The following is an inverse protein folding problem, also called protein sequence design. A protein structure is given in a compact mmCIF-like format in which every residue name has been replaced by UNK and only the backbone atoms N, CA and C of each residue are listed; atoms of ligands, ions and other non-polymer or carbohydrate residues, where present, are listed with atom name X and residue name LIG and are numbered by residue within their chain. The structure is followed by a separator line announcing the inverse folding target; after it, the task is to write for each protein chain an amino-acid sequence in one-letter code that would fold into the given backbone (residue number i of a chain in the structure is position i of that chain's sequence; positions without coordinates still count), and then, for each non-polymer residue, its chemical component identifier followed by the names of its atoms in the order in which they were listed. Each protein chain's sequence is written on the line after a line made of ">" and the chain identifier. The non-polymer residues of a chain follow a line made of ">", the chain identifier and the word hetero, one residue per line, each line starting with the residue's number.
data_IF_721906580208
#
_entry.id   IF_721906580208
#
_cell.length_a   1.000
_cell.length_b   1.000
_cell.length_c   1.000
_cell.angle_alpha   90.00
_cell.angle_beta   90.00
_cell.angle_gamma   90.00
#
_symmetry.space_group_name_H-M   'P 1'
#
loop_
_entity.id
_entity.type
_entity.pdbx_description
1 polymer ?
#
# COMPACT_ATOMS: atom_id res chain seq x y z
N UNK A 1 -14.28 27.01 -46.90
CA UNK A 1 -14.70 25.51 -47.04
C UNK A 1 -13.80 24.98 -46.16
N UNK A 2 -13.98 24.73 -44.61
CA UNK A 2 -14.92 24.36 -43.85
C UNK A 2 -14.20 22.80 -43.68
N UNK A 3 -13.64 22.23 -42.94
CA UNK A 3 -13.68 22.09 -41.18
C UNK A 3 -12.70 21.32 -40.95
N UNK A 4 -12.33 21.61 -39.57
CA UNK A 4 -11.54 21.11 -38.77
C UNK A 4 -12.04 20.53 -37.51
N UNK A 5 -11.62 18.92 -37.53
CA UNK A 5 -12.86 18.63 -36.16
C UNK A 5 -11.60 18.18 -35.20
N UNK A 6 -11.76 19.29 -34.12
CA UNK A 6 -10.96 19.32 -32.88
C UNK A 6 -12.10 18.48 -32.11
N UNK A 7 -11.19 17.49 -30.81
CA UNK A 7 -12.30 16.81 -29.99
C UNK A 7 -11.04 17.23 -28.52
N UNK A 8 -11.19 18.25 -28.19
CA UNK A 8 -10.71 18.16 -26.68
C UNK A 8 -11.98 18.20 -25.62
N UNK A 9 -11.61 16.80 -24.49
CA UNK A 9 -12.20 16.62 -23.49
C UNK A 9 -11.73 16.68 -22.44
N UNK A 10 -12.60 18.17 -21.96
CA UNK A 10 -12.11 18.36 -20.64
C UNK A 10 -13.44 19.47 -19.99
N UNK A 11 -14.07 18.40 -19.32
CA UNK A 11 -14.87 18.87 -18.27
C UNK A 11 -15.31 17.76 -17.29
N UNK A 12 -15.52 18.15 -16.34
CA UNK A 12 -15.51 19.47 -15.55
C UNK A 12 -16.22 18.55 -13.97
N UNK A 13 -15.62 18.99 -12.89
CA UNK A 13 -16.29 18.94 -11.69
C UNK A 13 -16.35 19.38 -10.46
N UNK A 14 -16.53 20.89 -10.52
CA UNK A 14 -16.73 21.74 -9.39
C UNK A 14 -17.61 21.67 -8.81
N UNK A 15 -17.98 21.29 -7.44
CA UNK A 15 -19.25 21.94 -6.46
C UNK A 15 -18.45 22.19 -4.87
N UNK A 16 -17.68 23.23 -4.66
CA UNK A 16 -18.55 24.29 -3.74
C UNK A 16 -19.20 23.39 -2.80
N UNK A 17 -18.20 23.45 -1.46
CA UNK A 17 -19.27 23.83 -0.25
C UNK A 17 -18.20 24.41 0.71
N UNK A 18 -18.88 26.16 0.74
CA UNK A 18 -18.67 27.09 1.42
C UNK A 18 -19.20 27.08 2.72
N UNK A 19 -18.77 26.95 3.94
CA UNK A 19 -19.44 27.16 5.36
C UNK A 19 -18.05 27.17 6.47
N UNK A 20 -17.78 28.41 6.55
CA UNK A 20 -16.66 29.40 7.68
C UNK A 20 -17.70 29.25 8.94
N UNK A 21 -17.31 29.82 9.98
CA UNK A 21 -17.14 28.92 11.25
C UNK A 21 -18.13 29.66 12.11
N UNK A 22 -19.02 29.63 13.48
CA UNK A 22 -19.34 30.89 14.45
C UNK A 22 -18.76 30.20 16.09
N UNK A 23 -18.80 31.09 16.54
CA UNK A 23 -17.80 31.01 17.75
C UNK A 23 -18.70 30.89 18.99
N UNK A 24 -17.80 30.17 20.15
CA UNK A 24 -18.01 30.14 21.40
C UNK A 24 -19.71 30.18 22.67
N UNK A 25 -19.11 28.78 23.23
CA UNK A 25 -19.59 29.15 24.50
C UNK A 25 -19.92 27.62 25.54
N UNK A 26 -18.62 27.19 26.47
CA UNK A 26 -18.59 27.86 27.74
C UNK A 26 -18.98 26.30 28.75
N UNK A 27 -18.94 25.99 29.68
CA UNK A 27 -18.48 24.93 30.27
C UNK A 27 -19.27 24.12 30.54
N UNK A 28 -19.52 23.15 31.49
CA UNK A 28 -19.49 22.65 32.53
C UNK A 28 -19.32 20.64 32.41
N UNK A 29 -18.56 20.79 33.36
CA UNK A 29 -18.35 18.94 33.98
C UNK A 29 -19.67 18.67 35.07
N UNK A 30 -20.03 17.25 34.91
CA UNK A 30 -20.10 16.19 35.52
C UNK A 30 -20.55 15.33 34.65
N UNK A 31 -20.54 14.07 35.65
CA UNK A 31 -20.32 12.54 36.04
C UNK A 31 -21.81 12.10 35.88
N UNK A 32 -22.35 10.92 35.45
CA UNK A 32 -22.95 9.69 36.19
C UNK A 32 -24.59 9.21 35.04
N UNK A 33 -24.15 8.15 34.49
CA UNK A 33 -25.44 7.74 34.07
C UNK A 33 -26.27 7.10 35.31
N UNK A 34 -26.92 6.32 36.08
CA UNK A 34 -28.04 5.59 34.49
C UNK A 34 -29.67 5.82 35.37
N UNK A 35 -31.08 5.18 34.79
CA UNK A 35 -31.42 4.58 35.32
C UNK A 35 -33.16 5.33 35.41
N UNK A 36 -34.43 5.60 34.31
CA UNK A 36 -35.48 4.47 34.81
C UNK A 36 -36.48 5.24 33.99
N UNK A 37 -36.84 4.49 33.13
CA UNK A 37 -38.24 4.28 32.41
C UNK A 37 -38.96 2.95 31.95
N UNK A 38 -39.43 1.79 33.14
CA UNK A 38 -40.05 0.58 32.80
C UNK A 38 -41.06 0.85 33.30
N UNK A 39 -42.11 -0.33 33.11
CA UNK A 39 -43.46 0.00 33.07
C UNK A 39 -44.39 0.76 32.30
N UNK A 40 -45.11 -0.11 31.19
CA UNK A 40 -46.00 -1.67 31.72
C UNK A 40 -45.86 -2.03 29.91
N UNK A 41 -45.57 -3.27 29.79
CA UNK A 41 -46.57 -4.32 30.65
C UNK A 41 -45.68 -5.54 30.63
N UNK A 42 -45.54 -6.24 31.98
CA UNK A 42 -45.58 -7.33 32.43
C UNK A 42 -46.13 -8.65 32.54
N UNK A 43 -45.61 -9.77 32.35
CA UNK A 43 -46.54 -11.22 32.15
C UNK A 43 -47.13 -11.73 31.10
N UNK A 44 -46.57 -12.67 30.40
CA UNK A 44 -46.55 -13.91 31.30
C UNK A 44 -45.18 -14.29 30.46
N UNK A 45 -43.70 -14.72 30.76
CA UNK A 45 -44.32 -16.45 31.74
C UNK A 45 -42.95 -17.48 30.98
N UNK A 46 -42.07 -17.94 31.35
CA UNK A 46 -41.21 -18.85 30.81
C UNK A 46 -39.79 -18.40 30.68
N UNK A 47 -38.53 -18.26 31.13
CA UNK A 47 -37.68 -19.92 30.83
C UNK A 47 -36.67 -19.73 29.99
N UNK A 48 -35.45 -19.61 29.53
CA UNK A 48 -34.57 -19.89 30.08
C UNK A 48 -33.09 -19.02 29.91
N UNK A 49 -32.09 -19.32 30.87
CA UNK A 49 -30.94 -19.08 30.61
C UNK A 49 -30.22 -20.04 29.60
N UNK A 50 -29.36 -19.62 28.22
CA UNK A 50 -29.09 -20.36 27.28
C UNK A 50 -28.18 -19.78 26.32
N UNK A 51 -27.49 -18.50 26.39
CA UNK A 51 -26.96 -17.92 25.58
C UNK A 51 -25.72 -18.32 24.99
N UNK A 52 -25.01 -19.50 25.95
CA UNK A 52 -23.25 -19.80 25.50
C UNK A 52 -23.10 -20.71 25.20
N UNK A 53 -24.00 -21.77 25.30
CA UNK A 53 -24.42 -23.34 24.31
C UNK A 53 -25.49 -23.21 23.51
N UNK A 54 -24.80 -23.20 21.78
CA UNK A 54 -24.57 -23.89 20.51
C UNK A 54 -24.04 -22.76 19.52
N UNK A 55 -23.06 -22.76 19.64
CA UNK A 55 -22.62 -22.54 18.16
C UNK A 55 -22.69 -24.13 17.75
N UNK A 56 -23.70 -23.87 17.09
CA UNK A 56 -24.25 -25.20 16.05
C UNK A 56 -23.56 -25.48 15.21
N UNK A 57 -22.76 -26.67 14.93
CA UNK A 57 -21.56 -26.81 13.53
C UNK A 57 -22.63 -26.28 12.71
N UNK A 58 -22.14 -25.55 11.50
CA UNK A 58 -23.16 -24.90 10.78
C UNK A 58 -23.94 -25.88 10.20
N UNK A 59 -25.33 -25.56 10.38
CA UNK A 59 -26.57 -26.06 10.03
C UNK A 59 -26.40 -27.21 8.32
N UNK A 60 -25.99 -27.94 8.07
CA UNK A 60 -25.76 -28.41 6.99
C UNK A 60 -27.12 -28.13 5.87
N UNK A 61 -27.15 -27.03 5.27
CA UNK A 61 -28.40 -26.64 4.79
C UNK A 61 -29.02 -27.60 3.78
N UNK A 62 -30.25 -28.30 4.52
CA UNK A 62 -31.55 -28.97 3.63
C UNK A 62 -31.66 -28.68 3.22
N UNK A 63 -31.52 -28.79 1.53
CA UNK A 63 -31.38 -27.56 0.39
C UNK A 63 -32.75 -27.57 0.37
N UNK A 64 -33.31 -26.25 0.60
CA UNK A 64 -34.67 -25.16 -0.02
C UNK A 64 -34.15 -25.09 -1.49
N UNK A 65 -35.63 -25.74 -1.98
CA UNK A 65 -36.21 -26.01 -3.42
C UNK A 65 -35.27 -24.23 -3.97
N UNK A 66 -34.17 -24.24 -4.40
CA UNK A 66 -33.55 -22.96 -5.42
C UNK A 66 -33.90 -23.09 -6.62
N UNK A 67 -34.27 -22.13 -7.18
CA UNK A 67 -34.85 -21.62 -8.25
C UNK A 67 -33.66 -22.42 -8.98
N UNK A 68 -33.58 -22.94 -10.22
CA UNK A 68 -33.11 -23.75 -11.09
C UNK A 68 -31.74 -23.63 -12.37
N UNK A 69 -31.39 -22.10 -11.86
CA UNK A 69 -30.20 -21.79 -12.25
C UNK A 69 -28.63 -21.77 -11.13
N UNK A 70 -28.86 -22.15 -10.49
CA UNK A 70 -28.19 -22.36 -9.45
C UNK A 70 -27.82 -23.75 -8.95
N UNK A 71 -28.48 -24.83 -8.91
CA UNK A 71 -28.07 -26.57 -8.88
C UNK A 71 -26.79 -26.67 -9.89
N UNK A 72 -25.42 -26.93 -8.99
CA UNK A 72 -24.65 -27.91 -9.78
C UNK A 72 -25.32 -28.89 -10.92
N UNK A 73 -24.78 -29.21 -12.20
CA UNK A 73 -25.32 -30.46 -12.62
C UNK A 73 -24.95 -31.71 -11.96
N UNK A 74 -26.11 -32.64 -12.00
CA UNK A 74 -25.53 -33.83 -11.24
C UNK A 74 -24.12 -34.27 -11.42
N UNK A 75 -24.13 -34.27 -12.68
CA UNK A 75 -22.88 -34.27 -13.22
C UNK A 75 -21.27 -34.46 -12.49
N UNK A 76 -21.47 -32.63 -11.83
CA UNK A 76 -20.64 -32.65 -11.20
C UNK A 76 -20.71 -33.15 -10.10
N UNK A 77 -21.53 -33.05 -9.64
CA UNK A 77 -21.80 -34.17 -7.99
C UNK A 77 -21.66 -35.68 -7.90
N UNK A 78 -21.82 -36.01 -9.15
CA UNK A 78 -22.18 -37.81 -8.88
C UNK A 78 -20.32 -38.12 -9.65
N UNK A 79 -19.97 -37.75 -10.40
CA UNK A 79 -18.56 -38.00 -11.08
C UNK A 79 -17.57 -36.69 -10.48
N UNK A 80 -17.29 -36.50 -9.67
CA UNK A 80 -16.13 -35.47 -9.62
C UNK A 80 -14.65 -35.77 -9.54
N UNK A 81 -14.68 -37.31 -10.40
CA UNK A 81 -13.27 -37.65 -10.91
C UNK A 81 -12.97 -37.42 -12.47
N UNK A 82 -14.00 -37.55 -13.13
CA UNK A 82 -14.07 -37.23 -14.22
C UNK A 82 -13.73 -35.37 -14.54
N UNK A 83 -13.59 -34.82 -13.40
CA UNK A 83 -13.12 -33.41 -13.20
C UNK A 83 -11.93 -33.37 -12.74
N UNK A 84 -11.55 -34.34 -12.45
CA UNK A 84 -9.79 -34.46 -11.64
C UNK A 84 -8.70 -34.89 -12.50
N UNK A 85 -8.16 -34.06 -13.27
CA UNK A 85 -6.75 -34.78 -13.64
C UNK A 85 -6.27 -35.63 -12.37
N UNK A 86 -5.23 -36.86 -12.82
CA UNK A 86 -4.60 -37.52 -11.85
C UNK A 86 -2.95 -36.55 -11.80
N UNK A 87 -2.78 -35.72 -12.93
CA UNK A 87 -1.47 -34.96 -12.44
C UNK A 87 -1.86 -33.50 -11.61
N UNK A 88 -3.41 -33.55 -11.39
CA UNK A 88 -3.72 -32.61 -10.52
C UNK A 88 -3.07 -32.66 -9.09
N UNK A 89 -2.38 -31.46 -8.86
CA UNK A 89 -2.09 -31.65 -7.67
C UNK A 89 -2.98 -31.12 -6.44
N UNK A 90 -3.40 -31.94 -6.10
CA UNK A 90 -4.31 -31.44 -4.86
C UNK A 90 -3.86 -30.87 -3.31
N UNK A 91 -3.17 -29.69 -3.58
CA UNK A 91 -2.28 -29.09 -2.45
C UNK A 91 -3.62 -28.85 -1.52
N UNK A 92 -3.19 -28.49 0.11
CA UNK A 92 -4.39 -28.01 0.79
C UNK A 92 -4.06 -26.20 1.20
N UNK A 93 -4.99 -25.91 1.28
CA UNK A 93 -4.43 -24.21 0.88
C UNK A 93 -3.53 -23.55 2.13
N UNK A 94 -3.15 -24.38 2.93
CA UNK A 94 -1.51 -24.59 3.39
C UNK A 94 -0.56 -24.93 2.70
N UNK A 95 -0.16 -25.59 1.94
CA UNK A 95 0.49 -26.29 1.16
C UNK A 95 0.96 -25.34 0.00
N UNK A 96 -0.80 -24.44 -0.51
CA UNK A 96 -0.67 -23.80 -1.71
C UNK A 96 0.15 -22.52 -1.09
N UNK A 97 -0.61 -21.84 -0.18
CA UNK A 97 0.22 -20.61 0.55
C UNK A 97 1.35 -20.84 0.83
N UNK A 98 2.36 -22.02 1.23
CA UNK A 98 3.24 -21.85 1.76
C UNK A 98 4.28 -21.97 -0.21
N UNK A 99 3.89 -22.65 -1.18
CA UNK A 99 4.84 -23.23 -2.54
C UNK A 99 4.56 -21.86 -2.57
N UNK A 100 3.56 -20.86 -2.75
CA UNK A 100 3.58 -19.17 -3.74
C UNK A 100 4.34 -18.39 -2.64
N UNK A 101 4.72 -18.49 -1.54
CA UNK A 101 5.75 -17.73 -0.58
C UNK A 101 6.91 -18.17 -0.68
N UNK A 102 7.26 -19.37 -0.91
CA UNK A 102 8.43 -20.05 -1.47
C UNK A 102 9.08 -19.30 -3.05
N UNK A 103 7.99 -19.84 -3.73
CA UNK A 103 7.96 -19.15 -5.48
C UNK A 103 8.28 -17.29 -5.05
N UNK A 104 7.81 -16.42 -4.44
CA UNK A 104 8.01 -15.36 -4.35
C UNK A 104 9.39 -14.77 -3.95
N UNK A 105 9.71 -15.87 -2.50
CA UNK A 105 10.95 -15.71 -2.69
C UNK A 105 12.23 -16.06 -3.21
N UNK A 106 12.19 -16.99 -4.17
CA UNK A 106 12.74 -17.42 -5.12
C UNK A 106 12.63 -16.58 -6.35
N UNK A 107 11.90 -16.00 -6.64
CA UNK A 107 11.72 -14.62 -7.54
C UNK A 107 12.69 -13.75 -7.12
N UNK A 108 12.07 -13.18 -5.79
CA UNK A 108 13.08 -12.34 -5.43
C UNK A 108 14.54 -12.31 -5.19
N UNK A 109 14.99 -13.07 -4.44
CA UNK A 109 16.28 -13.40 -4.53
C UNK A 109 17.22 -13.52 -5.85
N UNK A 110 16.53 -14.50 -6.80
CA UNK A 110 16.78 -14.22 -8.24
C UNK A 110 17.04 -12.88 -8.90
N UNK A 111 16.09 -12.30 -8.76
CA UNK A 111 16.02 -10.53 -9.00
C UNK A 111 17.11 -10.11 -8.33
N UNK A 112 17.48 -10.30 -6.65
CA UNK A 112 18.87 -9.54 -6.63
C UNK A 112 19.87 -10.13 -6.67
N UNK A 113 20.19 -11.26 -7.09
CA UNK A 113 21.27 -11.78 -7.40
C UNK A 113 21.62 -11.50 -9.28
N UNK A 114 20.28 -11.08 -9.82
CA UNK A 114 20.78 -10.65 -11.45
C UNK A 114 21.15 -9.21 -11.44
N UNK A 115 20.60 -8.30 -10.37
CA UNK A 115 20.68 -6.56 -10.11
C UNK A 115 22.63 -6.85 -9.48
N UNK A 116 23.14 -7.64 -8.45
CA UNK A 116 23.92 -7.52 -8.43
C UNK A 116 25.10 -7.75 -9.44
N UNK A 117 24.63 -8.35 -10.28
CA UNK A 117 25.78 -8.96 -11.38
C UNK A 117 25.76 -8.10 -12.20
N UNK A 118 24.82 -6.84 -12.52
CA UNK A 118 24.46 -5.90 -13.57
C UNK A 118 23.52 -6.41 -14.50
N UNK A 119 23.13 -7.75 -14.48
CA UNK A 119 21.89 -8.03 -15.47
C UNK A 119 20.53 -7.15 -14.94
N UNK A 120 20.43 -6.29 -15.41
CA UNK A 120 19.48 -5.22 -14.96
C UNK A 120 18.16 -5.58 -15.36
N UNK A 121 18.04 -5.58 -17.08
CA UNK A 121 17.33 -6.59 -18.12
C UNK A 121 16.28 -7.47 -17.35
N UNK A 122 17.40 -8.89 -16.95
CA UNK A 122 16.73 -10.05 -15.99
C UNK A 122 16.39 -9.75 -14.76
N UNK A 123 17.09 -8.75 -13.59
CA UNK A 123 16.53 -8.19 -12.49
C UNK A 123 14.51 -7.28 -12.95
N UNK A 124 15.01 -6.24 -13.82
CA UNK A 124 13.47 -5.74 -14.27
C UNK A 124 12.58 -6.91 -14.39
N UNK A 125 12.95 -7.87 -15.13
CA UNK A 125 11.25 -8.66 -15.11
C UNK A 125 11.64 -9.72 -14.26
N UNK A 126 12.28 -10.12 -13.51
CA UNK A 126 12.08 -10.89 -12.24
C UNK A 126 11.03 -10.26 -11.18
N UNK A 127 11.66 -8.73 -11.17
CA UNK A 127 10.98 -7.70 -9.88
C UNK A 127 9.31 -6.95 -10.53
N UNK A 128 9.46 -7.36 -11.92
CA UNK A 128 8.22 -6.95 -12.77
C UNK A 128 7.01 -8.20 -12.62
N UNK A 129 7.62 -9.31 -12.58
CA UNK A 129 6.84 -10.76 -12.37
C UNK A 129 5.97 -11.30 -10.97
N UNK A 130 7.12 -10.64 -9.93
CA UNK A 130 6.84 -11.13 -8.83
C UNK A 130 5.96 -9.79 -7.97
N UNK A 131 6.04 -8.51 -8.76
CA UNK A 131 5.10 -7.53 -8.97
C UNK A 131 3.12 -7.57 -9.39
N UNK A 132 3.35 -8.32 -10.65
CA UNK A 132 2.09 -8.61 -11.24
C UNK A 132 1.72 -10.03 -10.64
N UNK A 133 2.42 -10.81 -10.33
CA UNK A 133 1.63 -11.93 -9.27
C UNK A 133 0.84 -11.62 -8.00
N UNK A 134 0.75 -10.13 -7.12
CA UNK A 134 0.50 -9.60 -6.60
C UNK A 134 0.66 -10.37 -5.36
N UNK A 135 1.68 -10.53 -4.83
CA UNK A 135 1.92 -10.98 -3.76
C UNK A 135 1.33 -10.53 -2.47
N UNK A 136 2.17 -10.81 -0.96
CA UNK A 136 1.76 -10.24 -0.23
C UNK A 136 2.12 -9.20 0.09
N UNK A 137 2.17 -7.86 0.84
CA UNK A 137 2.64 -6.92 0.70
C UNK A 137 4.29 -6.56 0.85
N UNK A 138 4.41 -7.58 1.69
CA UNK A 138 6.26 -7.49 2.46
C UNK A 138 6.77 -7.73 0.89
N UNK A 139 6.42 -8.49 0.14
CA UNK A 139 7.17 -8.50 -1.35
C UNK A 139 7.33 -7.81 -2.50
N UNK A 140 5.75 -7.13 -2.48
CA UNK A 140 5.33 -6.08 -3.16
C UNK A 140 6.32 -4.56 -3.00
N UNK A 141 6.08 -4.52 -1.41
CA UNK A 141 7.51 -3.63 -1.25
C UNK A 141 8.99 -3.76 -1.63
N UNK A 142 9.18 -4.85 -1.19
CA UNK A 142 10.78 -5.15 -1.82
C UNK A 142 11.06 -5.10 -3.24
N UNK A 143 10.04 -5.57 -3.60
CA UNK A 143 10.31 -5.84 -4.90
C UNK A 143 10.31 -4.26 -5.93
N UNK A 144 9.04 -3.20 -5.58
CA UNK A 144 9.14 -1.91 -6.13
C UNK A 144 10.42 -1.45 -5.66
N UNK A 145 11.25 -1.46 -4.61
CA UNK A 145 12.27 -0.84 -4.38
C UNK A 145 13.33 -1.27 -4.75
N UNK A 146 13.73 -2.71 -5.41
CA UNK A 146 14.58 -3.31 -5.81
C UNK A 146 14.22 -2.78 -7.28
N UNK A 147 13.11 -3.07 -7.62
CA UNK A 147 12.84 -2.55 -9.31
C UNK A 147 13.25 -1.00 -9.45
N UNK A 148 12.69 -0.15 -8.56
CA UNK A 148 13.88 1.67 -8.75
C UNK A 148 14.81 1.47 -8.26
N UNK A 149 15.32 1.12 -7.40
CA UNK A 149 17.26 0.74 -7.54
C UNK A 149 17.55 -0.12 -9.09
N UNK A 150 16.91 -0.87 -9.51
CA UNK A 150 17.43 -1.07 -11.32
C UNK A 150 17.34 -0.10 -12.04
N UNK A 151 16.45 0.77 -12.06
CA UNK A 151 16.68 1.55 -12.74
C UNK A 151 17.47 2.89 -12.16
N UNK A 152 17.42 2.97 -11.36
CA UNK A 152 18.83 4.45 -10.87
C UNK A 152 20.00 3.36 -11.29
N UNK A 153 20.12 2.45 -11.08
CA UNK A 153 21.55 1.55 -11.45
C UNK A 153 21.72 1.81 -12.90
N UNK A 154 20.71 1.35 -13.87
CA UNK A 154 20.61 1.92 -15.52
C UNK A 154 20.55 3.05 -15.93
N UNK A 155 21.00 3.92 -15.01
CA UNK A 155 20.63 6.21 -15.53
C UNK A 155 19.51 6.23 -15.54
N UNK A 156 18.15 5.11 -15.82
CA UNK A 156 16.95 5.57 -16.34
C UNK A 156 16.07 6.23 -14.92
N UNK A 157 16.69 7.36 -15.24
CA UNK A 157 15.96 8.56 -13.76
C UNK A 157 14.47 8.59 -13.96
N UNK A 158 13.96 9.56 -14.69
CA UNK A 158 12.66 9.39 -15.00
C UNK A 158 11.62 7.51 -14.70
N UNK A 159 12.13 6.74 -14.96
CA UNK A 159 11.33 5.53 -14.65
C UNK A 159 11.83 5.28 -12.70
N UNK A 160 12.70 5.57 -12.72
CA UNK A 160 13.11 5.15 -10.77
C UNK A 160 12.17 6.50 -10.35
N UNK A 161 11.96 7.48 -10.27
CA UNK A 161 10.93 8.56 -9.70
C UNK A 161 9.68 7.67 -10.03
N UNK A 162 9.08 7.69 -11.46
CA UNK A 162 8.15 7.09 -11.67
C UNK A 162 7.43 5.64 -10.53
N UNK A 163 8.37 4.69 -10.59
CA UNK A 163 8.66 3.77 -9.42
C UNK A 163 8.22 4.35 -8.18
N UNK A 164 9.13 5.05 -7.76
CA UNK A 164 8.95 5.60 -6.95
C UNK A 164 7.42 5.88 -5.94
N UNK A 165 7.20 7.16 -7.09
CA UNK A 165 5.87 7.49 -6.83
C UNK A 165 5.11 6.50 -6.92
N UNK A 166 4.76 5.41 -7.52
CA UNK A 166 3.77 4.33 -7.23
C UNK A 166 4.24 3.69 -6.12
N UNK A 167 5.38 3.50 -5.83
CA UNK A 167 5.39 2.54 -4.27
C UNK A 167 4.66 3.78 -3.22
N UNK A 168 5.13 5.22 -2.90
CA UNK A 168 4.54 5.74 -1.70
C UNK A 168 3.19 6.12 -2.26
N UNK A 169 2.49 5.80 -3.88
CA UNK A 169 1.09 5.87 -3.56
C UNK A 169 0.60 4.45 -2.71
N UNK A 170 1.25 3.27 -3.03
CA UNK A 170 0.83 2.13 -2.79
C UNK A 170 0.69 1.87 -1.18
N UNK A 171 1.68 2.48 -1.45
CA UNK A 171 2.40 1.98 0.19
C UNK A 171 2.52 3.28 1.52
N UNK A 172 1.40 3.88 1.57
CA UNK A 172 1.43 5.55 2.27
C UNK A 172 2.03 5.21 3.86
N UNK A 173 1.70 4.27 4.52
CA UNK A 173 2.01 3.79 6.22
C UNK A 173 3.65 3.07 5.70
N UNK A 174 4.44 2.63 4.83
CA UNK A 174 5.25 1.72 4.99
C UNK A 174 6.61 2.59 5.53
N UNK A 175 7.56 1.70 6.55
CA UNK A 175 8.83 2.60 6.98
C UNK A 175 9.91 3.03 6.60
N UNK A 176 9.57 2.49 4.98
CA UNK A 176 10.55 2.92 4.12
C UNK A 176 10.65 4.63 3.33
N UNK A 177 9.37 4.99 3.65
CA UNK A 177 8.79 6.09 2.86
C UNK A 177 10.24 7.45 2.98
N UNK A 178 10.58 7.55 4.07
CA UNK A 178 12.02 8.07 4.17
C UNK A 178 13.07 8.48 3.48
N UNK A 179 13.18 6.60 3.23
CA UNK A 179 14.53 6.59 2.50
C UNK A 179 13.83 6.88 0.73
N UNK A 180 12.86 6.27 0.34
CA UNK A 180 11.84 6.72 -0.69
C UNK A 180 12.35 8.27 -0.74
N UNK A 181 11.71 9.20 -0.52
CA UNK A 181 11.71 10.23 -0.14
C UNK A 181 13.05 10.82 -0.66
N UNK A 182 14.55 10.34 -0.12
CA UNK A 182 15.98 10.80 0.39
C UNK A 182 16.04 10.61 -1.00
N UNK A 183 16.06 9.08 -1.83
CA UNK A 183 16.74 8.74 -3.05
C UNK A 183 15.91 9.76 -4.55
N UNK A 184 14.66 10.00 -3.68
CA UNK A 184 13.46 10.85 -5.33
C UNK A 184 14.42 12.36 -5.37
N UNK A 185 14.76 12.77 -4.18
CA UNK A 185 15.46 13.86 -3.42
C UNK A 185 16.71 14.01 -4.51
N UNK A 186 17.34 12.72 -4.14
CA UNK A 186 18.83 13.19 -4.97
C UNK A 186 18.91 12.91 -6.89
N UNK A 187 17.69 12.09 -6.95
CA UNK A 187 17.41 11.94 -8.62
C UNK A 187 17.19 13.27 -9.18
N UNK A 188 16.18 13.89 -8.56
CA UNK A 188 15.72 15.02 -8.72
C UNK A 188 17.06 16.58 -8.84
N UNK A 189 17.14 16.67 -7.90
CA UNK A 189 18.71 17.33 -7.68
C UNK A 189 19.75 16.26 -9.01
N UNK A 190 20.09 15.82 -9.39
CA UNK A 190 20.70 15.39 -10.54
C UNK A 190 20.04 15.97 -11.78
N UNK A 191 18.83 16.13 -12.17
CA UNK A 191 18.08 15.93 -13.00
C UNK A 191 18.23 17.84 -13.20
N UNK A 192 18.52 18.69 -12.21
CA UNK A 192 18.51 19.93 -11.89
C UNK A 192 17.25 20.66 -11.64
N UNK A 193 16.29 19.44 -10.93
CA UNK A 193 14.85 20.03 -9.90
C UNK A 193 15.34 20.08 -8.57
N UNK A 194 15.76 21.98 -8.62
CA UNK A 194 16.49 21.77 -6.96
C UNK A 194 15.56 21.98 -6.04
N UNK A 195 14.39 22.71 -6.64
CA UNK A 195 13.38 22.94 -5.41
C UNK A 195 12.56 21.74 -4.99
N UNK A 196 12.24 21.04 -6.12
CA UNK A 196 11.52 20.02 -5.86
C UNK A 196 12.53 18.58 -4.97
N UNK A 197 14.02 18.76 -4.90
CA UNK A 197 14.78 18.34 -4.60
C UNK A 197 14.78 18.05 -3.28
N UNK A 198 14.42 20.30 -2.52
CA UNK A 198 14.44 20.17 -1.75
C UNK A 198 13.79 20.08 -0.79
N UNK A 199 12.44 19.83 -1.42
CA UNK A 199 10.86 19.56 -1.14
C UNK A 199 10.73 17.72 -0.19
N UNK A 200 11.33 17.02 -0.84
CA UNK A 200 11.82 15.55 -0.88
C UNK A 200 12.61 15.74 0.77
N UNK A 201 13.53 16.12 0.26
CA UNK A 201 14.77 16.04 1.73
C UNK A 201 13.56 16.87 3.17
N UNK A 202 12.70 17.44 3.04
CA UNK A 202 12.16 18.10 3.90
C UNK A 202 10.91 16.99 4.21
N UNK A 203 10.20 16.41 3.40
CA UNK A 203 9.69 14.98 4.02
C UNK A 203 10.07 14.33 5.03
N UNK A 204 11.55 13.93 4.53
CA UNK A 204 12.14 13.45 5.54
C UNK A 204 12.24 13.17 6.49
N UNK A 205 12.60 14.83 6.55
CA UNK A 205 12.74 15.51 7.99
C UNK A 205 11.43 15.41 9.00
N UNK A 206 10.56 15.34 7.95
CA UNK A 206 9.13 15.43 8.47
C UNK A 206 8.02 14.39 9.39
N UNK A 207 9.10 13.38 8.60
CA UNK A 207 8.65 11.76 8.55
C UNK A 207 9.51 11.14 9.87
N UNK A 208 11.09 11.51 9.95
CA UNK A 208 11.82 11.75 10.91
C UNK A 208 11.82 11.88 12.09
N UNK A 209 11.16 12.96 12.27
CA UNK A 209 10.51 14.00 13.42
C UNK A 209 9.21 13.54 13.77
N UNK A 210 8.76 13.35 13.33
CA UNK A 210 7.30 12.00 13.65
C UNK A 210 7.53 10.75 14.37
N UNK A 211 9.19 10.25 14.00
CA UNK A 211 9.25 8.78 14.87
C UNK A 211 10.09 9.43 15.94
N UNK A 212 10.13 10.44 16.31
CA UNK A 212 10.65 10.66 17.33
C UNK A 212 9.75 10.24 18.68
N UNK A 213 10.32 8.97 19.54
CA UNK A 213 9.65 8.26 20.21
C UNK A 213 9.43 6.93 19.89
N UNK A 214 10.22 6.57 18.65
CA UNK A 214 10.25 4.64 18.24
C UNK A 214 10.97 3.94 19.65
N UNK A 215 11.10 3.02 19.93
CA UNK A 215 11.75 2.11 20.80
C UNK A 215 13.40 2.70 20.45
N UNK A 216 14.43 2.52 21.49
CA UNK A 216 15.47 3.47 21.76
C UNK A 216 16.79 2.96 20.39
N UNK A 217 16.49 1.36 20.49
CA UNK A 217 17.36 0.61 19.25
C UNK A 217 17.09 1.58 17.86
N UNK A 218 16.59 2.06 17.40
CA UNK A 218 15.98 2.98 16.00
C UNK A 218 16.75 4.26 16.17
N UNK A 219 16.63 5.26 17.39
CA UNK A 219 17.17 6.60 17.32
C UNK A 219 18.42 6.60 16.76
N UNK A 220 19.36 5.89 16.94
CA UNK A 220 20.55 6.55 16.22
C UNK A 220 20.24 6.49 14.40
N UNK A 221 19.91 5.58 14.02
CA UNK A 221 19.40 5.73 12.49
C UNK A 221 18.60 6.96 12.00
N UNK A 222 17.28 7.29 12.80
CA UNK A 222 16.44 8.45 12.77
C UNK A 222 16.93 9.51 12.74
N UNK A 223 18.46 9.90 13.72
CA UNK A 223 18.64 11.04 13.41
C UNK A 223 19.93 11.28 12.44
N UNK A 224 20.61 9.80 12.09
CA UNK A 224 21.33 9.89 10.88
C UNK A 224 20.92 10.95 9.82
N UNK A 225 19.60 9.81 9.63
CA UNK A 225 18.29 10.03 8.44
C UNK A 225 18.09 11.57 8.31
N UNK A 226 17.61 12.19 9.07
CA UNK A 226 17.46 13.77 9.77
C UNK A 226 18.43 14.34 8.93
N UNK A 227 19.77 14.16 9.90
CA UNK A 227 21.01 14.64 9.32
C UNK A 227 21.22 14.89 8.28
N UNK A 228 21.15 13.58 7.57
CA UNK A 228 21.40 12.93 6.29
C UNK A 228 20.65 14.37 5.08
N UNK A 229 19.37 14.58 5.41
CA UNK A 229 18.53 15.27 4.63
C UNK A 229 18.48 16.50 4.35
N UNK A 230 19.28 17.55 6.08
CA UNK A 230 19.28 18.68 6.22
C UNK A 230 20.93 18.66 5.35
N UNK A 231 21.61 18.12 5.45
CA UNK A 231 23.04 17.86 4.44
C UNK A 231 22.78 18.32 3.04
N UNK A 232 21.99 17.19 2.74
CA UNK A 232 21.74 17.02 0.90
C UNK A 232 20.99 18.25 0.56
N UNK A 233 20.12 19.04 1.25
CA UNK A 233 19.39 20.20 1.02
C UNK A 233 20.63 21.26 1.26
N UNK A 234 21.49 21.54 2.02
CA UNK A 234 22.38 22.22 2.28
C UNK A 234 23.44 22.13 0.92
N UNK A 235 23.66 21.07 0.38
CA UNK A 235 24.18 20.83 -0.86
C UNK A 235 23.75 21.43 -2.40
N UNK A 236 21.97 21.13 -1.61
CA UNK A 236 21.51 21.54 -3.09
C UNK A 236 21.47 23.28 -3.56
N UNK A 237 20.92 23.80 -2.04
CA UNK A 237 21.37 25.12 -2.15
C UNK A 237 22.78 25.48 -2.72
N UNK A 238 23.89 25.03 -2.14
CA UNK A 238 24.71 25.47 -2.69
C UNK A 238 25.36 25.04 -4.23
N UNK A 239 24.97 23.97 -4.57
CA UNK A 239 24.81 23.18 -5.99
C UNK A 239 23.82 24.56 -7.05
N UNK A 240 22.92 24.93 -6.50
CA UNK A 240 21.64 25.81 -7.50
C UNK A 240 22.76 27.39 -7.46
N UNK A 241 23.37 27.72 -6.36
CA UNK A 241 24.49 29.08 -6.33
C UNK A 241 25.17 28.78 -7.27
N UNK A 242 25.94 28.02 -7.65
CA UNK A 242 26.69 27.56 -8.97
C UNK A 242 26.92 27.66 -10.22
N UNK A 243 25.23 26.81 -10.15
CA UNK A 243 24.58 27.22 -11.22
C UNK A 243 24.06 28.46 -12.39
N UNK A 244 23.06 29.29 -10.85
CA UNK A 244 23.20 30.45 -11.37
C UNK A 244 24.31 31.64 -11.67
N UNK A 245 25.35 31.43 -11.08
CA UNK A 245 27.19 32.19 -11.32
C UNK A 245 27.39 31.52 -12.81
N UNK A 246 26.86 30.20 -13.21
CA UNK A 246 27.50 29.70 -14.44
C UNK A 246 27.15 29.83 -15.49
N UNK A 247 25.43 30.40 -15.33
CA UNK A 247 24.83 31.40 -16.40
C UNK A 247 25.03 32.65 -16.78
N UNK A 248 25.92 33.43 -16.02
CA UNK A 248 26.39 34.93 -16.77
C UNK A 248 27.61 34.78 -17.13
#
# INVERSE_FOLDING_TARGET
>A
MGLLFSVTVFFLWVAVFSAEPDEIAEEANDSQKPAQTVESFRQTSGSDLGLIETLKKPERLESPDLPNPLRLDPMFTEFPELFTDPKMKSLSQEEYKAENLLRYEALYDRGVAARKRKDYEGATDLFSKLIYEQPPDMFRRKAFLQLALVAENQGYQDRALQIYSQYLYLFPDDHNRALVNLRMGHILRNLGAMDQAIEHFHIVISITTRMKGVQDNYQPVVQRMALKAKIEIAKTYYEDLEFEKAGR
#
